data_IF_498036561235
#
_entry.id   IF_498036561235
#
_cell.length_a   1.000
_cell.length_b   1.000
_cell.length_c   1.000
_cell.angle_alpha   90.00
_cell.angle_beta   90.00
_cell.angle_gamma   90.00
#
_symmetry.space_group_name_H-M   'P 1'
#
loop_
_entity.id
_entity.type
_entity.pdbx_description
1 polymer ?
#
# COMPACT_ATOMS: atom_id res chain seq x y z
N UNK A 1 0.27 12.56 -12.21
CA UNK A 1 0.07 11.09 -10.79
C UNK A 1 0.40 10.21 -11.94
N UNK A 2 1.12 9.79 -11.56
CA UNK A 2 1.65 8.59 -13.03
C UNK A 2 2.32 7.09 -13.12
N UNK A 3 1.67 6.94 -12.03
CA UNK A 3 1.35 5.17 -11.45
C UNK A 3 -0.04 4.79 -12.63
N UNK A 4 0.98 3.44 -12.75
CA UNK A 4 0.47 2.62 -13.81
C UNK A 4 0.12 1.31 -13.13
N UNK A 5 -0.74 0.39 -13.92
CA UNK A 5 -0.92 -0.65 -13.16
C UNK A 5 0.51 -1.45 -13.36
N UNK A 6 0.81 -2.09 -12.15
CA UNK A 6 2.26 -3.00 -11.37
C UNK A 6 2.85 -1.61 -11.10
N UNK A 7 3.39 -0.52 -10.90
CA UNK A 7 4.06 0.01 -10.53
C UNK A 7 4.07 -0.55 -8.88
N UNK A 8 5.21 -0.67 -8.22
CA UNK A 8 5.27 -0.47 -6.85
C UNK A 8 6.38 0.56 -6.41
N UNK A 9 6.12 0.56 -5.02
CA UNK A 9 7.17 1.23 -3.98
C UNK A 9 6.65 0.55 -2.78
N UNK A 10 7.97 0.88 -1.99
CA UNK A 10 8.33 0.24 -0.40
C UNK A 10 8.28 1.04 0.62
N UNK A 11 7.50 0.64 1.59
CA UNK A 11 7.34 1.01 2.67
C UNK A 11 8.35 0.89 4.01
N UNK A 12 9.24 1.37 4.07
CA UNK A 12 10.72 0.96 5.24
C UNK A 12 10.65 2.05 6.72
N UNK A 13 10.07 1.48 7.54
CA UNK A 13 10.17 1.52 8.65
C UNK A 13 9.05 2.95 8.37
N UNK A 14 9.46 4.29 8.73
CA UNK A 14 8.71 5.72 8.16
C UNK A 14 9.28 6.51 7.39
N UNK A 15 9.59 5.86 6.42
CA UNK A 15 10.36 6.42 4.80
C UNK A 15 9.30 5.20 3.72
N UNK A 16 9.53 6.07 2.47
CA UNK A 16 8.99 5.88 1.15
C UNK A 16 10.70 5.36 0.59
N UNK A 17 10.59 4.17 0.18
CA UNK A 17 11.99 4.05 -0.78
C UNK A 17 11.19 3.43 -2.11
N UNK A 18 12.39 2.97 -3.08
CA UNK A 18 12.21 2.92 -4.14
C UNK A 18 10.82 3.74 -5.19
N UNK A 19 10.54 4.57 -5.04
CA UNK A 19 9.32 5.77 -5.64
C UNK A 19 10.18 6.30 -6.59
N UNK A 20 10.15 5.70 -7.69
CA UNK A 20 10.35 6.50 -9.06
C UNK A 20 9.57 7.61 -9.06
N UNK A 21 8.20 7.22 -8.91
CA UNK A 21 7.09 8.46 -9.28
C UNK A 21 6.61 8.80 -7.62
N UNK A 22 6.20 10.16 -7.72
CA UNK A 22 5.36 11.04 -6.40
C UNK A 22 3.91 10.19 -5.85
N UNK A 23 3.99 9.42 -4.91
CA UNK A 23 2.79 9.05 -4.82
C UNK A 23 1.24 9.75 -4.23
N UNK A 24 0.43 9.22 -4.38
CA UNK A 24 -0.81 10.18 -4.43
C UNK A 24 -1.21 10.19 -3.07
N UNK A 25 -1.83 11.21 -2.94
CA UNK A 25 -1.92 11.91 -1.45
C UNK A 25 -3.12 11.34 -0.75
N UNK A 26 -4.07 11.28 -1.64
CA UNK A 26 -4.96 10.22 -1.59
C UNK A 26 -4.86 8.83 -1.04
N UNK A 27 -3.90 7.81 -1.87
CA UNK A 27 -3.69 6.42 -1.48
C UNK A 27 -3.08 6.68 -0.27
N UNK A 28 -2.04 7.39 0.04
CA UNK A 28 -1.06 7.66 1.42
C UNK A 28 -2.10 7.95 2.33
N UNK A 29 -3.03 8.80 2.59
CA UNK A 29 -3.83 8.82 3.39
C UNK A 29 -4.79 7.23 3.87
N UNK A 30 -5.28 7.13 2.60
CA UNK A 30 -6.23 5.60 3.06
C UNK A 30 -5.16 4.53 3.85
N UNK A 31 -3.80 4.96 3.69
CA UNK A 31 -2.35 3.53 4.41
C UNK A 31 -2.22 4.29 5.68
N UNK A 32 -1.88 5.11 5.68
CA UNK A 32 -1.52 6.17 7.02
C UNK A 32 -1.76 4.86 8.24
N UNK A 33 -3.09 4.62 8.65
CA UNK A 33 -3.59 4.06 9.48
C UNK A 33 -3.20 2.42 9.50
N UNK A 34 -2.73 2.15 8.49
CA UNK A 34 -2.70 0.94 7.92
C UNK A 34 -1.01 0.03 8.16
N UNK A 35 -0.31 1.23 8.00
CA UNK A 35 1.28 0.96 7.54
C UNK A 35 1.67 0.93 9.13
N UNK A 36 1.74 1.42 10.14
CA UNK A 36 2.05 1.30 11.22
C UNK A 36 1.86 -0.13 12.14
N UNK A 37 0.64 -0.51 12.34
CA UNK A 37 0.60 -2.25 12.72
C UNK A 37 0.90 -3.59 11.51
N UNK A 38 0.61 -3.03 9.66
CA UNK A 38 1.82 -3.30 8.98
C UNK A 38 2.87 -3.81 9.03
N UNK A 39 3.69 -2.69 9.18
CA UNK A 39 4.84 -3.06 9.98
C UNK A 39 5.78 -3.31 10.78
N UNK A 40 5.18 -3.52 11.48
CA UNK A 40 5.01 -4.62 13.01
C UNK A 40 4.46 -5.75 12.85
N UNK A 41 3.90 -6.37 11.49
CA UNK A 41 3.74 -7.58 11.16
C UNK A 41 2.43 -8.16 11.56
N UNK A 42 1.59 -7.06 12.00
CA UNK A 42 0.03 -7.51 12.29
C UNK A 42 -0.48 -8.21 10.42
N UNK A 43 -1.15 -9.08 10.61
CA UNK A 43 -1.98 -9.47 9.67
C UNK A 43 -2.90 -8.74 8.85
N UNK A 44 -2.74 -9.10 7.42
CA UNK A 44 -3.72 -8.26 6.89
C UNK A 44 -5.03 -8.37 6.96
N UNK A 45 -5.48 -9.93 7.32
CA UNK A 45 -6.74 -10.49 7.65
C UNK A 45 -7.25 -10.01 8.86
N UNK A 46 -6.43 -10.04 10.07
CA UNK A 46 -6.80 -9.67 11.67
C UNK A 46 -6.93 -8.29 11.10
N UNK A 47 -6.40 -7.31 10.14
CA UNK A 47 -6.76 -5.39 9.69
C UNK A 47 -8.45 -5.47 9.11
N UNK A 48 -8.69 -6.77 8.39
CA UNK A 48 -9.87 -6.92 8.14
C UNK A 48 -9.90 -6.13 5.90
N UNK A 49 -8.23 -5.99 5.59
CA UNK A 49 -8.09 -5.51 4.51
C UNK A 49 -7.48 -6.83 3.30
N UNK A 50 -7.62 -7.86 3.80
CA UNK A 50 -7.37 -8.97 2.86
C UNK A 50 -7.79 -10.72 3.45
N UNK A 51 -7.37 -11.62 2.52
CA UNK A 51 -8.18 -13.01 2.94
C UNK A 51 -6.71 -13.99 3.34
N UNK A 52 -5.40 -13.38 3.05
CA UNK A 52 -4.34 -13.46 3.29
C UNK A 52 -3.48 -12.86 4.56
N UNK A 53 -2.70 -13.45 5.31
CA UNK A 53 -2.00 -12.78 6.74
C UNK A 53 -0.73 -11.58 5.66
N UNK A 54 -0.41 -12.03 4.85
CA UNK A 54 0.57 -10.65 3.98
C UNK A 54 -0.24 -10.11 2.87
N UNK A 55 -1.27 -10.23 2.48
CA UNK A 55 -1.77 -9.56 1.41
C UNK A 55 -3.18 -8.63 1.48
N UNK A 56 -2.87 -7.48 1.40
CA UNK A 56 -4.45 -6.61 1.79
C UNK A 56 -4.20 -5.51 0.52
N UNK A 57 -5.88 -5.13 0.82
CA UNK A 57 -6.25 -4.34 -0.59
C UNK A 57 -6.53 -2.83 0.08
N UNK A 58 -5.96 -1.88 -0.22
CA UNK A 58 -6.60 -0.58 0.25
C UNK A 58 -7.11 -0.02 -0.82
N UNK A 59 -8.34 0.53 -0.98
CA UNK A 59 -8.94 2.04 -2.18
C UNK A 59 -8.47 2.86 -1.70
N UNK A 60 -7.78 3.46 -2.83
CA UNK A 60 -7.80 5.24 -2.98
C UNK A 60 -8.95 5.60 -2.60
N UNK A 61 -9.23 6.94 -2.02
CA UNK A 61 -10.64 7.69 -1.98
C UNK A 61 -10.62 8.59 -2.77
N UNK A 62 -9.66 8.91 -4.09
CA UNK A 62 -10.35 9.61 -4.93
C UNK A 62 -11.54 9.67 -6.09
N UNK A 63 -12.20 10.57 -5.82
CA UNK A 63 -13.66 10.79 -6.32
C UNK A 63 -13.33 10.42 -7.74
N UNK A 64 -11.98 10.64 -8.51
CA UNK A 64 -11.86 10.68 -9.90
C UNK A 64 -12.67 12.04 -10.68
N UNK A 65 -12.64 12.28 -12.03
CA UNK A 65 -13.04 12.73 -12.69
C UNK A 65 -14.91 12.36 -12.82
N UNK A 66 -15.82 13.47 -12.55
CA UNK A 66 -15.24 15.28 -12.78
C UNK A 66 -14.82 15.78 -11.86
N UNK A 67 -14.53 15.31 -10.58
CA UNK A 67 -14.77 15.73 -9.41
C UNK A 67 -13.23 16.58 -9.10
N UNK A 68 -12.12 15.61 -9.77
CA UNK A 68 -10.75 15.59 -9.53
C UNK A 68 -10.39 15.87 -11.08
N UNK A 69 -9.06 16.46 -10.90
CA UNK A 69 -8.71 16.07 -12.44
C UNK A 69 -7.61 14.75 -12.05
N UNK A 70 -7.47 14.12 -10.77
CA UNK A 70 -6.90 12.63 -10.74
C UNK A 70 -7.79 11.63 -12.36
N UNK A 71 -7.52 10.41 -11.65
CA UNK A 71 -7.47 9.25 -12.82
C UNK A 71 -8.96 8.91 -12.81
N UNK A 72 -9.50 8.07 -13.92
CA UNK A 72 -10.81 7.40 -14.07
C UNK A 72 -11.05 6.17 -13.29
N UNK A 73 -10.01 5.36 -12.67
CA UNK A 73 -9.98 4.17 -12.51
C UNK A 73 -10.22 3.86 -11.34
N UNK A 74 -11.27 3.59 -10.42
CA UNK A 74 -10.82 3.07 -8.92
C UNK A 74 -9.45 2.28 -8.71
N UNK A 75 -8.42 2.66 -8.60
CA UNK A 75 -7.20 1.85 -8.74
C UNK A 75 -7.17 1.26 -6.76
N UNK A 76 -7.05 0.27 -7.02
CA UNK A 76 -6.65 -0.85 -5.53
C UNK A 76 -5.67 -0.91 -5.68
N UNK A 77 -5.02 -0.52 -4.38
CA UNK A 77 -3.78 -0.65 -4.38
C UNK A 77 -3.48 -2.29 -3.15
N UNK A 78 -3.08 -2.60 -3.74
CA UNK A 78 -2.53 -4.12 -2.91
C UNK A 78 -0.95 -3.79 -2.11
N UNK A 79 -1.14 -4.07 -0.65
CA UNK A 79 -0.11 -3.82 -0.11
C UNK A 79 0.20 -5.73 0.40
N UNK A 80 1.31 -5.81 -0.66
CA UNK A 80 1.60 -7.02 -0.50
C UNK A 80 3.29 -7.16 0.43
N UNK A 81 2.86 -7.65 1.46
CA UNK A 81 4.15 -7.81 2.68
C UNK A 81 5.30 -8.72 2.35
N UNK A 82 6.10 -8.46 2.47
CA UNK A 82 7.65 -9.70 2.71
C UNK A 82 7.17 -10.31 3.79
N UNK A 83 7.17 -11.90 3.17
CA UNK A 83 7.57 -12.95 4.53
C UNK A 83 9.07 -12.85 4.78
N UNK A 84 10.00 -12.07 5.62
CA UNK A 84 11.58 -12.62 5.73
C UNK A 84 11.53 -12.32 7.37
N UNK A 85 12.01 -13.92 8.17
CA UNK A 85 12.27 -14.25 9.02
C UNK A 85 11.98 -13.02 9.85
N UNK A 86 11.22 -13.43 10.86
CA UNK A 86 11.64 -12.56 12.47
C UNK A 86 13.17 -12.74 12.51
N UNK A 87 13.88 -11.79 11.87
CA UNK A 87 15.61 -11.76 12.10
C UNK A 87 15.20 -10.99 13.48
N UNK A 88 15.17 -11.27 14.86
CA UNK A 88 15.70 -10.81 15.80
C UNK A 88 15.91 -8.95 16.32
N UNK A 89 16.52 -9.32 15.59
CA UNK A 89 17.49 -7.89 15.39
C UNK A 89 16.45 -6.75 14.83
N UNK A 90 15.87 -6.71 13.65
CA UNK A 90 15.18 -5.69 13.27
C UNK A 90 13.30 -5.67 13.75
N UNK A 91 12.96 -4.73 14.07
CA UNK A 91 11.30 -4.47 14.96
C UNK A 91 10.36 -4.46 13.88
N UNK A 92 10.86 -4.35 12.48
CA UNK A 92 9.58 -3.86 11.47
C UNK A 92 10.23 -4.97 10.10
N UNK A 93 8.61 -5.23 9.44
CA UNK A 93 8.95 -5.44 8.08
C UNK A 93 8.43 -4.36 7.33
N UNK A 94 9.45 -5.09 5.92
CA UNK A 94 9.20 -3.85 5.02
C UNK A 94 7.93 -4.02 3.82
N UNK A 95 6.70 -3.74 4.38
CA UNK A 95 5.69 -3.60 2.69
C UNK A 95 6.03 -3.16 1.62
N UNK A 96 5.54 -3.81 0.65
CA UNK A 96 5.54 -3.67 -0.58
C UNK A 96 4.33 -3.30 -1.40
N UNK A 97 4.11 -2.17 -1.55
CA UNK A 97 2.88 -1.29 -2.45
C UNK A 97 2.94 -1.73 -4.03
N UNK A 98 2.21 -2.48 -4.43
CA UNK A 98 2.02 -2.66 -5.87
C UNK A 98 0.51 -1.99 -6.07
N UNK A 99 0.33 -0.90 -7.14
CA UNK A 99 -0.74 -0.56 -7.77
C UNK A 99 -1.61 -1.96 -9.17
N UNK A 100 -2.74 -2.01 -8.58
CA UNK A 100 -3.62 -2.71 -9.25
C UNK A 100 -4.71 -2.13 -9.89
N UNK A 101 -5.65 -2.58 -10.87
CA UNK A 101 -6.40 -2.50 -11.71
C UNK A 101 -7.84 -2.97 -11.13
N UNK A 102 -9.04 -2.71 -11.28
CA UNK A 102 -10.18 -3.17 -11.08
C UNK A 102 -9.93 -5.19 -11.82
N UNK A 103 -9.56 -5.67 -10.66
CA UNK A 103 -10.03 -7.62 -10.44
C UNK A 103 -11.61 -7.63 -10.67
#
# INVERSE_FOLDING_TARGET
MDYKLGDCFTVEKFYVSDAEKGICIHALSSMLTLLSPLLKGVSAKVLGIGEQDDVGYVQCPDPGRPLTCGMVLPEYLLVALPRYPRDYFLPYVTPRCKVLGYV
#
